data_IF_761795779487
#
_entry.id   IF_761795779487
#
_cell.length_a   1.000
_cell.length_b   1.000
_cell.length_c   1.000
_cell.angle_alpha   90.00
_cell.angle_beta   90.00
_cell.angle_gamma   90.00
#
_symmetry.space_group_name_H-M   'P 1'
#
loop_
_entity.id
_entity.type
_entity.pdbx_description
1 polymer ?
#
# COMPACT_ATOMS: atom_id res chain seq x y z
N UNK A 1 -22.07 6.08 17.83
CA UNK A 1 -21.98 7.04 18.38
C UNK A 1 -21.40 8.01 17.43
N UNK A 2 -21.88 8.74 16.32
CA UNK A 2 -21.25 10.13 15.88
C UNK A 2 -20.78 10.76 17.00
N UNK A 3 -19.62 10.87 16.73
CA UNK A 3 -18.97 12.53 17.95
C UNK A 3 -19.54 13.85 17.31
N UNK A 4 -20.09 14.33 17.15
CA UNK A 4 -19.74 15.13 16.20
C UNK A 4 -18.92 16.39 17.02
N UNK A 5 -17.89 17.33 16.49
CA UNK A 5 -17.07 18.25 16.60
C UNK A 5 -16.85 19.47 15.81
N UNK A 6 -16.92 20.50 16.62
CA UNK A 6 -17.26 21.85 16.34
C UNK A 6 -15.39 22.81 15.58
N UNK A 7 -16.42 23.73 15.58
CA UNK A 7 -14.90 24.77 15.13
C UNK A 7 -14.46 24.79 16.21
N UNK A 8 -13.25 24.92 16.74
CA UNK A 8 -13.14 26.02 17.62
C UNK A 8 -13.37 27.41 18.25
N UNK A 9 -13.67 28.05 16.95
CA UNK A 9 -13.92 29.01 17.15
C UNK A 9 -15.48 29.19 16.82
N UNK A 10 -16.25 28.27 17.40
CA UNK A 10 -17.55 28.19 17.62
C UNK A 10 -18.14 29.19 18.65
N UNK A 11 -17.20 29.64 19.71
CA UNK A 11 -17.65 30.29 20.83
C UNK A 11 -17.89 32.12 20.36
N UNK A 12 -17.50 32.32 19.08
CA UNK A 12 -17.48 33.29 18.40
C UNK A 12 -18.18 33.35 17.57
N UNK A 13 -19.06 32.40 16.95
CA UNK A 13 -20.34 31.88 16.37
C UNK A 13 -20.22 31.60 14.70
N UNK A 14 -19.05 30.71 15.14
CA UNK A 14 -18.76 30.09 13.63
C UNK A 14 -19.57 28.71 13.87
N UNK A 15 -20.45 28.54 12.62
CA UNK A 15 -21.47 27.53 12.52
C UNK A 15 -20.50 26.26 11.74
N UNK A 16 -19.56 26.38 11.82
CA UNK A 16 -19.12 25.27 11.10
C UNK A 16 -19.09 23.64 12.36
N UNK A 17 -19.48 23.16 11.97
CA UNK A 17 -19.14 21.26 12.62
C UNK A 17 -18.97 20.41 11.43
N UNK A 18 -18.32 19.44 12.06
CA UNK A 18 -17.79 18.24 10.99
C UNK A 18 -18.09 16.81 12.13
N UNK A 19 -18.56 15.78 11.33
CA UNK A 19 -18.46 14.48 12.06
C UNK A 19 -17.08 13.89 12.33
N UNK A 20 -16.83 13.57 12.86
CA UNK A 20 -15.70 12.88 13.52
C UNK A 20 -15.62 11.40 13.19
N UNK A 21 -15.21 10.73 11.55
CA UNK A 21 -15.59 9.27 11.70
C UNK A 21 -13.85 8.45 12.11
N UNK A 22 -14.08 7.82 13.17
CA UNK A 22 -13.33 6.93 13.77
C UNK A 22 -13.47 5.73 12.82
N UNK A 23 -12.08 5.23 12.84
CA UNK A 23 -12.29 3.48 12.35
C UNK A 23 -12.85 2.68 12.56
N UNK A 24 -13.60 1.96 12.96
CA UNK A 24 -13.78 0.70 13.55
C UNK A 24 -13.05 -0.62 13.93
N UNK A 25 -11.85 -0.08 13.34
CA UNK A 25 -11.03 -1.28 13.52
C UNK A 25 -9.90 -0.68 13.33
N UNK A 26 -8.49 -0.19 14.68
CA UNK A 26 -7.46 -0.10 14.39
C UNK A 26 -7.41 1.70 14.73
N UNK A 27 -6.06 2.52 14.69
CA UNK A 27 -6.15 3.99 15.15
C UNK A 27 -5.34 5.07 14.23
N UNK A 28 -6.03 5.62 13.36
CA UNK A 28 -5.38 6.68 12.52
C UNK A 28 -4.10 7.18 12.77
N UNK A 29 -2.77 7.12 12.42
CA UNK A 29 -1.57 7.39 13.14
C UNK A 29 -1.16 8.44 11.48
N UNK A 30 -0.54 9.94 12.39
CA UNK A 30 0.22 10.71 11.18
C UNK A 30 1.23 10.20 10.92
N UNK A 31 1.83 9.97 9.70
CA UNK A 31 3.38 9.37 9.72
C UNK A 31 4.36 10.68 9.00
N UNK A 32 4.62 11.52 9.82
CA UNK A 32 5.78 12.73 9.30
C UNK A 32 6.75 12.70 8.27
N UNK A 33 7.29 11.11 8.49
CA UNK A 33 8.23 11.28 7.20
C UNK A 33 7.32 11.22 5.75
N UNK A 34 6.03 10.24 5.88
CA UNK A 34 5.94 10.52 4.46
C UNK A 34 4.11 11.50 4.26
N UNK A 35 4.68 12.35 5.20
CA UNK A 35 2.99 13.44 5.47
C UNK A 35 1.73 12.94 4.96
N UNK A 36 1.94 11.82 5.95
CA UNK A 36 0.75 11.46 5.38
C UNK A 36 -0.17 10.59 6.84
N UNK A 37 -1.79 10.15 6.48
CA UNK A 37 -2.23 9.46 7.63
C UNK A 37 -2.31 7.99 7.14
N UNK A 38 -1.90 7.33 8.36
CA UNK A 38 -1.98 5.66 7.95
C UNK A 38 -3.40 5.09 9.05
N UNK A 39 -3.79 4.15 8.44
CA UNK A 39 -4.06 3.31 9.38
C UNK A 39 -3.30 2.07 10.14
N UNK A 40 -3.19 2.69 11.91
CA UNK A 40 -2.18 1.38 12.10
C UNK A 40 -3.36 0.11 12.85
N UNK A 41 -3.21 -0.80 12.36
CA UNK A 41 -4.14 -2.01 12.75
C UNK A 41 -3.79 -2.29 14.49
N UNK A 42 -5.18 -3.03 15.09
CA UNK A 42 -5.08 -3.08 16.38
C UNK A 42 -3.92 -4.16 16.41
N UNK A 43 -2.74 -4.24 17.72
CA UNK A 43 -1.65 -5.03 18.28
C UNK A 43 -2.53 -6.80 18.39
N UNK A 44 -2.45 -7.68 17.30
CA UNK A 44 -3.05 -8.83 17.85
C UNK A 44 -2.14 -9.90 18.31
N UNK A 45 -2.65 -10.01 20.05
CA UNK A 45 -1.20 -11.31 20.36
C UNK A 45 -0.39 -11.62 19.04
N UNK A 46 0.80 -11.77 18.66
CA UNK A 46 1.49 -12.54 17.86
C UNK A 46 1.32 -13.96 18.52
N UNK A 47 0.65 -14.59 18.04
CA UNK A 47 0.56 -16.30 18.12
C UNK A 47 2.08 -16.62 17.80
N UNK A 48 3.13 -17.18 19.00
CA UNK A 48 4.10 -17.78 18.56
C UNK A 48 4.38 -18.89 17.45
N UNK A 49 4.35 -18.14 15.99
CA UNK A 49 4.21 -19.39 15.10
C UNK A 49 5.75 -20.04 15.36
N UNK A 50 5.71 -21.03 14.80
CA UNK A 50 7.15 -21.84 15.13
C UNK A 50 7.07 -22.68 13.71
N UNK A 51 6.61 -21.55 12.22
CA UNK A 51 6.46 -22.58 11.10
C UNK A 51 8.11 -21.45 10.63
N UNK A 52 8.01 -22.49 9.26
CA UNK A 52 7.99 -21.71 8.08
C UNK A 52 7.98 -20.27 7.80
N UNK A 53 8.93 -19.58 8.02
CA UNK A 53 8.24 -17.88 7.12
C UNK A 53 8.07 -17.95 5.61
N UNK A 54 7.07 -17.37 4.51
CA UNK A 54 7.11 -17.18 3.42
C UNK A 54 8.33 -16.54 2.59
N UNK A 55 9.75 -16.45 2.89
CA UNK A 55 10.46 -15.88 2.46
C UNK A 55 11.38 -17.65 2.33
N UNK A 56 11.08 -18.56 3.22
CA UNK A 56 11.75 -19.84 3.48
C UNK A 56 11.62 -20.97 2.56
N UNK A 57 10.27 -20.63 2.25
CA UNK A 57 9.61 -21.88 1.05
C UNK A 57 10.18 -22.42 -0.15
N UNK A 58 10.22 -23.54 -0.76
CA UNK A 58 10.56 -23.92 -1.98
C UNK A 58 10.07 -23.18 -3.40
N UNK A 59 10.95 -22.67 -4.05
CA UNK A 59 10.57 -21.85 -5.02
C UNK A 59 9.15 -21.92 -5.94
N UNK A 60 9.38 -23.80 -6.19
CA UNK A 60 7.96 -23.75 -6.91
C UNK A 60 6.60 -23.06 -6.12
N UNK A 61 6.39 -23.72 -4.53
CA UNK A 61 5.04 -22.97 -3.67
C UNK A 61 5.48 -21.34 -3.69
N UNK A 62 6.24 -21.45 -3.13
CA UNK A 62 6.22 -19.62 -3.25
C UNK A 62 6.14 -18.77 -4.59
N UNK A 63 6.31 -19.61 -5.74
CA UNK A 63 5.81 -19.08 -7.48
C UNK A 63 4.10 -19.40 -7.22
N UNK A 64 3.50 -20.29 -6.94
CA UNK A 64 2.18 -20.47 -6.97
C UNK A 64 1.94 -19.73 -6.26
N UNK A 65 2.33 -19.18 -4.78
CA UNK A 65 1.47 -18.23 -3.94
C UNK A 65 1.38 -17.02 -4.43
N UNK A 66 2.66 -16.45 -4.97
CA UNK A 66 2.44 -15.72 -5.70
C UNK A 66 1.85 -15.02 -6.72
N UNK A 67 1.34 -16.19 -7.83
CA UNK A 67 0.60 -16.24 -9.03
C UNK A 67 -1.05 -15.72 -8.61
N UNK A 68 -1.41 -16.33 -7.55
CA UNK A 68 -2.63 -15.82 -6.69
C UNK A 68 -2.69 -14.01 -6.46
N UNK A 69 -1.85 -13.55 -6.51
CA UNK A 69 -1.34 -11.74 -5.81
C UNK A 69 -1.95 -10.86 -7.75
N UNK A 70 -2.60 -9.90 -6.59
CA UNK A 70 -2.86 -8.75 -8.15
C UNK A 70 -1.26 -8.15 -7.80
N UNK A 71 -1.27 -7.08 -9.10
CA UNK A 71 0.13 -7.02 -9.53
C UNK A 71 0.54 -5.79 -7.85
N UNK A 72 -0.79 -4.71 -7.77
CA UNK A 72 -0.88 -4.01 -6.37
C UNK A 72 0.28 -4.83 -4.92
N UNK A 73 -0.67 -5.97 -4.59
CA UNK A 73 0.00 -7.11 -3.78
C UNK A 73 1.61 -7.58 -4.30
N UNK A 74 1.38 -7.81 -5.31
CA UNK A 74 3.12 -8.36 -5.65
C UNK A 74 4.05 -7.65 -5.33
N UNK A 75 3.14 -6.10 -5.65
CA UNK A 75 4.35 -4.67 -5.64
C UNK A 75 4.72 -4.62 -3.79
N UNK A 76 3.65 -4.81 -2.80
CA UNK A 76 4.36 -4.57 -1.59
C UNK A 76 4.87 -6.19 -1.00
N UNK A 77 4.74 -7.35 -1.28
CA UNK A 77 5.87 -8.28 -1.01
C UNK A 77 7.07 -8.25 -1.69
N UNK A 78 7.14 -7.37 -2.67
CA UNK A 78 8.32 -7.51 -3.44
C UNK A 78 9.25 -6.49 -2.46
N UNK A 79 8.73 -5.40 -1.96
CA UNK A 79 8.75 -4.68 -0.89
C UNK A 79 10.07 -5.07 0.74
N UNK A 80 9.09 -6.12 0.81
CA UNK A 80 9.86 -6.85 2.52
C UNK A 80 10.80 -7.28 2.73
N UNK A 81 11.43 -8.44 1.17
CA UNK A 81 12.90 -8.47 1.57
C UNK A 81 13.44 -8.12 0.38
N UNK A 82 14.56 -8.45 0.10
CA UNK A 82 15.77 -8.79 -0.96
C UNK A 82 15.43 -10.19 -1.84
N UNK A 83 15.21 -11.46 -1.10
CA UNK A 83 14.68 -12.59 -1.78
C UNK A 83 13.00 -12.26 -2.95
N UNK A 84 12.66 -11.88 -2.01
CA UNK A 84 11.08 -11.64 -3.04
C UNK A 84 11.11 -10.89 -3.59
N UNK A 85 11.61 -9.54 -3.58
CA UNK A 85 11.91 -8.50 -4.17
C UNK A 85 12.77 -9.32 -5.67
N UNK A 86 13.41 -10.22 -5.85
CA UNK A 86 14.29 -10.81 -7.04
C UNK A 86 13.77 -12.16 -7.26
N UNK A 87 12.38 -12.51 -6.70
CA UNK A 87 11.27 -13.55 -7.08
C UNK A 87 10.22 -12.95 -7.81
N UNK A 88 9.65 -11.89 -7.30
CA UNK A 88 8.73 -11.21 -7.77
C UNK A 88 9.11 -10.40 -9.00
N UNK A 89 10.22 -9.72 -9.20
CA UNK A 89 10.89 -9.25 -10.66
C UNK A 89 11.38 -10.13 -11.44
N UNK A 90 12.14 -11.40 -11.30
CA UNK A 90 12.35 -12.43 -12.74
C UNK A 90 11.39 -12.83 -12.68
N UNK A 91 10.09 -13.57 -12.34
CA UNK A 91 9.26 -14.43 -12.21
C UNK A 91 7.71 -13.89 -12.53
N UNK A 92 7.67 -12.46 -12.31
CA UNK A 92 6.17 -12.09 -12.28
C UNK A 92 7.07 -10.05 -12.73
N UNK A 93 7.58 -9.96 -13.61
CA UNK A 93 8.28 -8.69 -14.48
C UNK A 93 7.30 -7.78 -14.38
N UNK A 94 6.16 -8.29 -15.46
CA UNK A 94 5.29 -7.64 -15.89
C UNK A 94 3.99 -7.42 -15.26
N UNK A 95 3.78 -7.90 -14.08
CA UNK A 95 2.45 -7.94 -13.17
C UNK A 95 3.46 -7.24 -11.83
N UNK A 96 4.31 -7.31 -11.52
CA UNK A 96 4.69 -6.97 -9.96
C UNK A 96 5.67 -5.77 -10.11
N UNK A 97 5.71 -4.85 -11.41
CA UNK A 97 6.09 -3.50 -11.57
C UNK A 97 5.38 -3.02 -11.73
N UNK A 98 4.15 -2.40 -11.03
CA UNK A 98 2.84 -1.20 -11.64
C UNK A 98 3.46 -0.33 -10.63
N UNK A 99 3.30 0.84 -11.28
CA UNK A 99 3.31 2.56 -11.08
C UNK A 99 1.58 2.92 -10.83
N UNK A 100 1.76 2.97 -9.26
CA UNK A 100 0.07 4.02 -9.29
C UNK A 100 0.41 5.27 -10.01
N UNK A 101 -0.46 5.26 -11.26
CA UNK A 101 -0.67 6.59 -11.90
C UNK A 101 -1.84 7.49 -11.49
N UNK A 102 -1.45 8.42 -10.62
CA UNK A 102 -2.92 9.10 -10.49
C UNK A 102 -2.98 10.20 -11.66
N UNK A 103 -4.47 10.35 -11.56
CA UNK A 103 -4.65 11.54 -12.79
C UNK A 103 -5.82 12.69 -12.07
N UNK A 104 -5.64 13.56 -12.55
CA UNK A 104 -6.32 14.79 -11.68
C UNK A 104 -7.77 15.11 -12.80
N UNK A 105 -8.83 15.31 -12.11
CA UNK A 105 -9.95 15.23 -12.85
C UNK A 105 -11.19 16.33 -12.32
N UNK A 106 -11.17 17.66 -12.36
CA UNK A 106 -12.31 18.37 -11.75
C UNK A 106 -11.73 18.41 -9.99
N UNK A 107 -10.48 18.52 -9.94
CA UNK A 107 -10.22 19.08 -8.88
C UNK A 107 -10.10 17.53 -8.02
N UNK A 108 -10.21 16.63 -8.27
CA UNK A 108 -10.21 15.05 -7.62
C UNK A 108 -9.37 14.47 -8.53
N UNK A 109 -8.26 13.84 -7.14
CA UNK A 109 -7.47 12.88 -7.80
C UNK A 109 -7.83 11.18 -7.73
N UNK A 110 -8.03 10.75 -9.14
CA UNK A 110 -7.88 8.82 -8.79
C UNK A 110 -6.92 8.43 -9.31
N UNK A 111 -6.45 7.22 -8.75
CA UNK A 111 -5.65 6.26 -8.89
C UNK A 111 -6.44 5.93 -10.30
N UNK A 112 -5.57 5.82 -11.35
CA UNK A 112 -6.21 5.50 -12.49
C UNK A 112 -5.53 3.62 -12.20
N UNK A 113 -5.65 2.42 -12.64
CA UNK A 113 -5.38 0.96 -12.87
C UNK A 113 -4.40 1.28 -13.52
N UNK A 114 -3.10 0.70 -12.97
CA UNK A 114 -2.03 -0.48 -12.88
C UNK A 114 -1.27 -0.19 -14.74
N UNK A 115 -0.35 0.61 -15.08
CA UNK A 115 0.12 0.54 -16.19
C UNK A 115 1.30 -0.81 -16.03
N UNK A 116 0.93 -2.19 -16.71
CA UNK A 116 2.18 -3.16 -16.87
C UNK A 116 2.74 -2.80 -18.14
N UNK A 117 4.25 -2.68 -17.89
CA UNK A 117 4.85 -2.79 -18.79
C UNK A 117 5.02 -4.02 -19.56
N UNK A 118 4.02 -4.21 -20.23
CA UNK A 118 4.58 -4.58 -21.48
C UNK A 118 5.84 -4.77 -22.18
N UNK A 119 6.62 -5.77 -22.37
CA UNK A 119 8.04 -6.22 -22.85
C UNK A 119 8.11 -5.44 -24.52
N UNK A 120 8.10 -4.36 -24.43
CA UNK A 120 8.34 -3.97 -26.14
C UNK A 120 9.86 -3.23 -25.65
N UNK A 121 11.15 -4.02 -26.10
CA UNK A 121 12.29 -4.08 -26.54
C UNK A 121 13.14 -3.47 -25.39
N UNK A 122 13.85 -3.73 -24.89
CA UNK A 122 15.59 -3.55 -24.27
C UNK A 122 16.16 -2.24 -25.36
N UNK A 123 15.63 -0.93 -24.64
CA UNK A 123 16.63 0.59 -24.12
C UNK A 123 15.69 1.51 -23.74
N UNK A 124 15.71 1.01 -22.10
CA UNK A 124 14.71 2.33 -21.54
C UNK A 124 16.00 2.57 -20.15
N UNK A 125 17.30 3.20 -20.33
CA UNK A 125 17.88 3.86 -19.18
C UNK A 125 17.18 5.14 -18.48
N UNK A 126 16.24 4.09 -17.44
CA UNK A 126 15.49 5.27 -16.26
C UNK A 126 15.30 4.53 -14.92
N UNK A 127 16.15 5.09 -14.49
CA UNK A 127 16.28 5.76 -12.33
C UNK A 127 15.35 3.95 -11.93
N UNK A 128 16.33 3.23 -11.33
CA UNK A 128 15.69 2.55 -10.60
C UNK A 128 15.45 3.78 -9.08
N UNK A 129 13.87 3.64 -8.92
CA UNK A 129 14.08 4.93 -7.34
C UNK A 129 14.39 2.96 -6.36
N UNK A 130 15.43 2.94 -5.50
CA UNK A 130 16.21 2.56 -4.90
C UNK A 130 15.19 3.16 -3.37
N UNK A 131 14.49 2.18 -3.15
CA UNK A 131 14.00 2.24 -1.38
C UNK A 131 14.07 0.92 -1.12
#
# INVERSE_FOLDING_TARGET
DELIERCPMYSMGCPFFYYRNVPKWGVLKYNHFLSSVALRPPTFETVDYKGMSLSELPLILLCQVLEYLDAGSLYCVSSTCKRLRSICFHNFLSSAMVQIKWEESGGKWFAKNFVSFSSQKRDCHYFLFHI
#
